data_IF_118825863519
#
_entry.id   IF_118825863519
#
_cell.length_a   1.000
_cell.length_b   1.000
_cell.length_c   1.000
_cell.angle_alpha   90.00
_cell.angle_beta   90.00
_cell.angle_gamma   90.00
#
_symmetry.space_group_name_H-M   'P 1'
#
loop_
_entity.id
_entity.type
_entity.pdbx_description
1 polymer ?
#
# COMPACT_ATOMS: atom_id res chain seq x y z
N UNK A 1 -1.32 10.32 14.51
CA UNK A 1 -0.22 9.46 13.93
C UNK A 1 -0.59 9.70 11.96
N UNK A 2 -0.21 10.16 11.62
CA UNK A 2 -0.72 10.62 9.75
C UNK A 2 0.31 10.24 9.24
N UNK A 3 -0.54 9.34 8.04
CA UNK A 3 0.03 8.66 7.05
C UNK A 3 -0.30 9.30 5.97
N UNK A 4 0.24 8.88 4.80
CA UNK A 4 0.42 9.29 3.14
C UNK A 4 0.03 8.44 2.01
N UNK A 5 -0.68 8.27 1.71
CA UNK A 5 -0.86 7.35 0.32
C UNK A 5 -0.38 8.83 -0.66
N UNK A 6 0.24 8.02 -1.90
CA UNK A 6 0.96 8.85 -3.04
C UNK A 6 0.18 8.08 -4.21
N UNK A 7 -0.80 8.29 -4.70
CA UNK A 7 -1.49 7.71 -5.61
C UNK A 7 -0.47 8.45 -7.54
N UNK A 8 0.45 7.96 -7.87
CA UNK A 8 0.68 8.38 -8.72
C UNK A 8 0.29 8.03 -10.36
N UNK A 9 -0.89 7.87 -10.55
CA UNK A 9 -1.22 7.87 -11.84
C UNK A 9 -0.86 9.25 -12.95
N UNK A 10 -0.02 8.45 -13.80
CA UNK A 10 0.34 9.04 -15.52
C UNK A 10 -0.81 10.32 -15.50
N UNK A 11 -0.50 11.54 -15.76
CA UNK A 11 -1.42 12.82 -16.31
C UNK A 11 -1.86 13.61 -14.98
N UNK A 12 -1.24 14.51 -14.67
CA UNK A 12 -2.01 15.54 -13.84
C UNK A 12 -3.25 15.22 -12.76
N UNK A 13 -2.52 14.14 -11.58
CA UNK A 13 -2.53 14.33 -10.58
C UNK A 13 -2.12 15.43 -9.63
N UNK A 14 -2.22 15.65 -8.91
CA UNK A 14 -1.44 16.63 -7.76
C UNK A 14 -1.46 15.17 -7.07
N UNK A 15 0.12 15.38 -6.35
CA UNK A 15 -0.01 13.84 -4.55
C UNK A 15 -0.74 14.18 -3.97
N UNK A 16 -2.04 13.73 -3.88
CA UNK A 16 -3.22 13.94 -2.72
C UNK A 16 -2.46 12.41 -1.41
N UNK A 17 -1.87 13.29 -0.41
CA UNK A 17 -1.38 12.50 0.85
C UNK A 17 -3.02 12.18 1.54
N UNK A 18 -3.66 11.48 1.97
CA UNK A 18 -4.80 11.15 2.85
C UNK A 18 -4.12 10.65 3.83
N UNK A 19 -5.27 10.83 5.23
CA UNK A 19 -4.89 10.76 6.84
C UNK A 19 -5.42 9.21 6.35
N UNK A 20 -4.84 7.92 6.57
CA UNK A 20 -5.68 6.95 6.74
C UNK A 20 -6.06 6.81 7.91
N UNK A 21 -6.99 6.17 8.64
CA UNK A 21 -8.01 6.02 9.62
C UNK A 21 -8.09 4.51 9.88
N UNK A 22 -8.11 3.71 9.04
CA UNK A 22 -7.54 2.05 8.69
C UNK A 22 -7.23 1.47 7.40
N UNK A 23 -7.25 0.12 7.87
CA UNK A 23 -6.76 -0.95 6.53
C UNK A 23 -7.59 -2.45 7.30
N UNK A 24 -7.87 -2.81 5.61
CA UNK A 24 -8.13 -4.38 5.66
C UNK A 24 -7.40 -5.19 4.95
N UNK A 25 -7.49 -6.69 5.83
CA UNK A 25 -6.78 -6.90 4.40
C UNK A 25 -7.37 -8.68 4.81
N UNK A 26 -8.20 -9.40 3.32
CA UNK A 26 -9.13 -10.47 3.53
C UNK A 26 -9.19 -11.39 2.79
N UNK A 27 -8.49 -12.40 2.70
CA UNK A 27 -8.59 -13.17 1.61
C UNK A 27 -10.27 -13.43 1.19
N UNK A 28 -10.25 -13.42 -0.16
CA UNK A 28 -11.57 -13.49 -1.06
C UNK A 28 -11.45 -14.68 -2.20
N UNK A 29 -11.65 -15.85 -1.98
CA UNK A 29 -11.33 -17.20 -3.08
C UNK A 29 -9.68 -16.90 -3.25
N UNK A 30 -9.58 -16.80 -4.11
CA UNK A 30 -7.96 -16.84 -4.49
C UNK A 30 -7.57 -15.36 -4.43
N UNK A 31 -8.51 -14.41 -3.95
CA UNK A 31 -7.82 -12.85 -3.97
C UNK A 31 -7.47 -12.56 -2.71
N UNK A 32 -6.13 -11.74 -2.18
CA UNK A 32 -6.46 -10.49 -1.55
C UNK A 32 -6.99 -9.40 -1.75
N UNK A 33 -7.97 -8.88 -0.89
CA UNK A 33 -8.65 -7.74 -0.69
C UNK A 33 -7.59 -7.36 0.38
N UNK A 34 -7.27 -5.84 -0.23
CA UNK A 34 -6.28 -4.96 0.62
C UNK A 34 -7.49 -3.39 0.55
N UNK A 35 -8.09 -3.28 1.26
CA UNK A 35 -8.88 -1.73 1.69
C UNK A 35 -8.56 -1.01 2.93
N UNK A 36 -7.93 0.43 1.48
CA UNK A 36 -8.03 1.56 2.91
C UNK A 36 -8.96 1.85 2.99
N UNK A 37 -9.07 2.96 3.89
CA UNK A 37 -9.83 3.47 4.56
C UNK A 37 -9.44 5.03 5.02
N UNK A 38 -9.48 6.46 4.01
CA UNK A 38 -9.20 7.71 4.81
C UNK A 38 -10.39 8.22 5.57
N UNK A 39 -10.13 9.48 6.26
CA UNK A 39 -11.00 10.51 6.72
C UNK A 39 -11.94 11.23 5.59
N UNK A 40 -11.05 11.45 4.79
CA UNK A 40 -11.69 12.37 3.73
C UNK A 40 -12.10 11.88 2.44
N UNK A 41 -11.82 10.40 1.68
CA UNK A 41 -12.22 9.95 0.71
C UNK A 41 -12.63 8.67 0.90
N UNK A 42 -13.02 7.83 -0.02
CA UNK A 42 -13.54 7.06 -0.31
C UNK A 42 -12.99 5.92 -0.35
N UNK A 43 -13.59 4.60 0.48
CA UNK A 43 -12.60 3.65 1.17
C UNK A 43 -12.10 2.69 -0.31
N UNK A 44 -10.26 2.79 -0.73
CA UNK A 44 -10.06 1.91 -2.15
C UNK A 44 -9.65 0.78 -1.66
N UNK A 45 -10.33 -0.01 -2.46
CA UNK A 45 -10.37 -1.70 -2.47
C UNK A 45 -9.07 -2.20 -3.34
N UNK A 46 -7.88 -2.39 -3.08
CA UNK A 46 -6.69 -3.45 -4.43
C UNK A 46 -7.48 -4.85 -4.38
N UNK A 47 -7.56 -5.61 -5.25
CA UNK A 47 -7.82 -7.11 -4.97
C UNK A 47 -6.64 -7.42 -5.64
N UNK A 48 -5.89 -8.48 -5.12
CA UNK A 48 -4.36 -8.39 -5.07
C UNK A 48 -4.23 -9.90 -5.78
N UNK A 49 -3.76 -10.45 -6.79
CA UNK A 49 -3.64 -11.88 -7.41
C UNK A 49 -2.48 -12.43 -7.27
N UNK A 50 -2.38 -13.77 -6.49
CA UNK A 50 -1.17 -15.00 -6.21
C UNK A 50 -0.39 -14.75 -7.67
N UNK A 51 0.50 -14.56 -7.10
CA UNK A 51 1.39 -15.02 -8.72
C UNK A 51 2.99 -15.89 -8.01
N UNK A 52 3.93 -16.12 -9.31
CA UNK A 52 5.30 -16.97 -9.07
C UNK A 52 5.63 -16.19 -8.31
N UNK A 53 6.01 -14.60 -7.92
CA UNK A 53 6.51 -13.79 -6.95
C UNK A 53 5.81 -13.59 -5.99
N UNK A 54 4.82 -13.26 -5.79
CA UNK A 54 4.27 -12.96 -4.87
C UNK A 54 3.53 -14.43 -3.65
N UNK A 55 3.58 -15.68 -3.96
CA UNK A 55 3.34 -16.93 -3.46
C UNK A 55 1.40 -16.98 -3.56
N UNK A 56 1.04 -17.36 -2.22
CA UNK A 56 -0.40 -17.85 -2.12
C UNK A 56 -0.99 -16.85 -1.79
N UNK A 57 -1.94 -16.80 -1.43
CA UNK A 57 -2.96 -15.48 -1.08
C UNK A 57 -2.62 -15.45 0.35
N UNK A 58 -2.43 -16.25 1.20
CA UNK A 58 -2.04 -16.36 2.55
C UNK A 58 -0.69 -15.93 2.82
N UNK A 59 0.56 -16.41 1.27
CA UNK A 59 1.88 -15.59 1.67
C UNK A 59 1.59 -13.75 1.22
N UNK A 60 0.82 -13.56 0.79
CA UNK A 60 0.29 -12.03 0.36
C UNK A 60 -0.01 -11.49 0.95
N UNK A 61 -0.77 -12.33 2.41
CA UNK A 61 -1.77 -11.74 3.46
C UNK A 61 -0.69 -11.15 4.19
N UNK A 62 0.14 -12.56 4.81
CA UNK A 62 1.06 -12.59 5.88
C UNK A 62 1.78 -11.55 5.75
N UNK A 63 2.84 -11.42 4.33
CA UNK A 63 3.46 -10.31 3.91
C UNK A 63 2.89 -8.98 4.16
N UNK A 64 1.44 -8.32 3.80
CA UNK A 64 1.17 -6.98 3.84
C UNK A 64 0.86 -7.05 5.33
N UNK A 65 0.22 -7.68 6.03
CA UNK A 65 0.25 -7.21 7.46
C UNK A 65 1.57 -7.37 8.62
N UNK A 66 2.48 -7.92 7.86
CA UNK A 66 4.10 -7.64 8.41
C UNK A 66 4.36 -6.23 8.18
N UNK A 67 4.21 -6.08 6.74
CA UNK A 67 4.87 -4.73 5.75
C UNK A 67 4.01 -3.96 6.95
N UNK A 68 3.12 -3.78 6.64
CA UNK A 68 1.70 -2.46 7.33
C UNK A 68 2.49 -2.40 8.52
N UNK A 69 2.21 -3.59 9.46
CA UNK A 69 2.62 -3.59 10.77
C UNK A 69 4.15 -2.88 11.19
N UNK A 70 5.13 -3.09 10.42
CA UNK A 70 6.47 -2.41 10.63
C UNK A 70 6.18 -1.25 10.17
N UNK A 71 5.66 -0.80 9.01
CA UNK A 71 5.52 0.77 8.87
C UNK A 71 4.66 1.77 10.10
N UNK A 72 4.26 1.02 10.67
CA UNK A 72 3.11 1.33 11.51
C UNK A 72 3.56 1.81 13.04
N UNK A 73 4.76 0.64 13.74
CA UNK A 73 5.43 0.45 14.59
C UNK A 73 6.28 1.18 14.49
N UNK A 74 7.30 1.68 13.37
CA UNK A 74 8.00 2.92 13.33
C UNK A 74 7.50 4.38 13.32
N UNK A 75 6.30 4.36 12.60
CA UNK A 75 6.07 5.46 12.49
C UNK A 75 6.40 6.31 11.08
N UNK A 76 6.31 5.70 10.33
CA UNK A 76 6.84 5.96 8.95
C UNK A 76 5.55 5.82 8.11
N UNK A 77 6.00 6.52 7.24
CA UNK A 77 4.58 6.92 6.14
C UNK A 77 4.42 5.91 5.24
N UNK A 78 3.67 5.05 4.92
CA UNK A 78 3.19 4.50 3.76
C UNK A 78 2.62 4.81 2.89
N UNK A 79 3.61 4.58 1.72
CA UNK A 79 3.10 4.77 0.21
C UNK A 79 2.24 3.61 -0.72
N UNK A 80 1.66 4.33 -1.59
CA UNK A 80 1.24 2.62 -2.39
C UNK A 80 1.56 3.67 -4.12
N UNK A 81 2.09 3.26 -4.79
CA UNK A 81 2.38 3.55 -6.31
C UNK A 81 1.29 2.34 -7.08
N UNK A 82 0.58 2.73 -7.86
CA UNK A 82 0.12 2.26 -9.03
C UNK A 82 0.54 2.23 -10.41
N UNK A 83 0.45 0.61 -11.22
CA UNK A 83 1.35 0.72 -12.32
C UNK A 83 0.27 0.03 -12.92
N UNK A 84 -0.44 0.76 -13.86
CA UNK A 84 -1.91 0.12 -14.30
C UNK A 84 -1.27 -0.63 -15.55
N UNK A 85 0.10 -0.08 -16.55
CA UNK A 85 1.00 -0.75 -17.70
C UNK A 85 1.14 -2.05 -17.10
N UNK A 86 1.59 -2.85 -16.01
CA UNK A 86 2.15 -3.43 -15.34
C UNK A 86 1.20 -4.69 -14.68
N UNK A 87 -0.04 -3.80 -14.33
CA UNK A 87 -0.66 -4.87 -13.57
C UNK A 87 -0.32 -5.02 -12.06
N UNK A 88 0.53 -4.11 -11.71
CA UNK A 88 1.55 -4.07 -10.24
C UNK A 88 0.55 -2.85 -9.29
N UNK A 89 1.03 -3.00 -7.87
CA UNK A 89 0.91 -2.11 -7.53
C UNK A 89 2.08 -1.84 -6.16
N UNK A 90 2.85 -1.12 -5.71
CA UNK A 90 4.46 -0.80 -5.29
C UNK A 90 3.74 -0.25 -3.59
N UNK A 91 3.71 -1.31 -2.35
CA UNK A 91 3.77 -0.38 -1.27
C UNK A 91 5.47 -0.38 -0.59
N UNK A 92 5.74 1.03 -0.69
CA UNK A 92 7.15 1.98 0.23
C UNK A 92 6.71 2.23 1.46
N UNK A 93 7.50 2.45 2.20
CA UNK A 93 7.51 3.59 3.24
C UNK A 93 9.25 4.00 3.45
N UNK A 94 9.52 5.08 3.97
CA UNK A 94 10.68 5.79 4.17
C UNK A 94 10.76 6.33 5.67
N UNK A 95 12.12 6.44 6.18
CA UNK A 95 12.02 7.75 7.36
C UNK A 95 12.37 8.52 7.10
N UNK A 96 11.49 9.64 6.69
CA UNK A 96 11.60 11.21 6.49
C UNK A 96 12.22 11.81 7.68
N UNK A 97 12.68 11.26 8.91
CA UNK A 97 12.72 11.71 9.84
C UNK A 97 14.53 11.49 10.42
N UNK A 98 15.54 11.35 9.09
CA UNK A 98 16.94 11.23 8.96
C UNK A 98 17.81 12.63 8.98
N UNK A 99 17.69 13.15 10.40
CA UNK A 99 18.97 14.48 10.26
C UNK A 99 20.18 13.67 10.38
N UNK A 100 20.37 13.21 10.59
CA UNK A 100 21.38 11.93 10.56
C UNK A 100 22.34 11.16 9.52
N UNK A 101 23.11 11.66 8.64
CA UNK A 101 23.84 11.73 7.09
C UNK A 101 24.92 11.10 7.37
N UNK A 102 24.16 9.54 8.70
CA UNK A 102 25.92 8.56 8.68
C UNK A 102 25.18 6.96 8.49
N UNK A 103 23.80 6.83 8.93
CA UNK A 103 23.58 5.30 9.20
C UNK A 103 22.15 5.22 8.59
N UNK A 104 21.89 4.87 7.52
CA UNK A 104 20.35 3.68 7.42
C UNK A 104 19.44 4.72 6.74
N UNK A 105 18.77 5.46 5.75
CA UNK A 105 17.75 5.82 5.23
C UNK A 105 16.91 3.96 4.72
N UNK A 106 15.95 4.02 6.15
CA UNK A 106 15.92 2.65 5.95
C UNK A 106 14.51 2.77 5.56
N UNK A 107 14.27 2.00 3.84
CA UNK A 107 13.57 1.80 3.46
C UNK A 107 12.97 0.86 2.80
N UNK A 108 11.78 0.43 2.26
CA UNK A 108 11.05 -0.99 2.21
C UNK A 108 10.25 -0.54 1.55
N UNK A 109 10.05 -2.07 0.50
CA UNK A 109 9.18 -2.24 -0.20
C UNK A 109 8.12 -3.69 -0.64
N UNK A 110 7.57 -3.73 -1.13
CA UNK A 110 6.65 -4.59 -1.65
C UNK A 110 6.16 -4.63 -2.75
N UNK A 111 5.67 -5.35 -3.48
CA UNK A 111 5.12 -5.06 -4.81
C UNK A 111 4.19 -6.72 -4.94
N UNK A 112 3.09 -6.27 -5.52
CA UNK A 112 1.67 -7.33 -5.26
C UNK A 112 1.41 -6.91 -7.46
N UNK A 113 0.81 -7.85 -7.72
CA UNK A 113 0.24 -8.05 -8.77
C UNK A 113 -1.40 -7.59 -8.55
N UNK A 114 -2.04 -6.79 -9.05
CA UNK A 114 -3.25 -6.11 -8.89
C UNK A 114 -4.65 -6.96 -10.35
N UNK A 115 -5.41 -7.46 -9.65
CA UNK A 115 -6.48 -7.41 -10.74
C UNK A 115 -7.04 -6.30 -11.00
N UNK A 116 -7.38 -5.53 -10.42
CA UNK A 116 -8.46 -4.15 -10.54
C UNK A 116 -8.16 -3.87 -8.88
N UNK A 117 -8.75 -2.36 -8.83
CA UNK A 117 -9.03 -1.18 -8.04
C UNK A 117 -10.14 -0.75 -8.01
N UNK A 118 -11.01 -1.27 -6.82
CA UNK A 118 -12.27 -0.80 -6.60
C UNK A 118 -12.21 0.38 -5.70
N UNK A 119 -13.28 1.07 -5.86
CA UNK A 119 -13.58 2.50 -5.31
C UNK A 119 -14.95 2.56 -4.97
N UNK A 120 -15.19 2.13 -4.67
CA UNK A 120 -17.31 2.33 -3.83
C UNK A 120 -17.61 3.49 -3.78
N UNK A 121 -17.76 3.75 -5.05
CA UNK A 121 -18.58 5.36 -4.95
C UNK A 121 -20.09 4.80 -3.86
N UNK A 122 -20.46 6.09 -3.14
CA UNK A 122 -21.67 6.24 -2.29
C UNK A 122 -22.67 6.82 -3.28
#
# INVERSE_FOLDING_TARGET
MFFTITNEKKVNIIPASYELTSYEIVIKDKYVLLTFCSKEDIPITYELSPDDRSGSAEQIKKTLENFIRNCISKNHVLKINEYPSRDMILLSWQNDNVEDAENDKAFDSVEFTWHRCIKETN
#
